data_IF_730008439058
#
_entry.id   IF_730008439058
#
_cell.length_a   1.000
_cell.length_b   1.000
_cell.length_c   1.000
_cell.angle_alpha   90.00
_cell.angle_beta   90.00
_cell.angle_gamma   90.00
#
_symmetry.space_group_name_H-M   'P 1'
#
loop_
_entity.id
_entity.type
_entity.pdbx_description
1 polymer ?
#
# COMPACT_ATOMS: atom_id res chain seq x y z
N UNK A 1 -34.24 -44.56 18.41
CA UNK A 1 -35.00 -43.92 17.61
C UNK A 1 -34.16 -43.15 16.46
N UNK A 2 -34.94 -43.18 15.29
CA UNK A 2 -34.00 -42.76 14.04
C UNK A 2 -34.70 -41.20 13.29
N UNK A 3 -34.01 -40.21 13.37
CA UNK A 3 -35.07 -38.56 12.51
C UNK A 3 -35.74 -39.20 11.57
N UNK A 4 -35.53 -40.13 10.67
CA UNK A 4 -36.75 -40.29 9.88
C UNK A 4 -38.33 -41.03 10.41
N UNK A 5 -38.14 -41.61 11.54
CA UNK A 5 -39.14 -42.01 12.41
C UNK A 5 -40.16 -40.98 13.03
N UNK A 6 -39.05 -39.68 13.44
CA UNK A 6 -39.68 -38.48 14.09
C UNK A 6 -40.54 -37.63 13.19
N UNK A 7 -40.07 -37.49 11.89
CA UNK A 7 -40.30 -37.11 10.31
C UNK A 7 -41.91 -37.50 9.87
N UNK A 8 -41.77 -38.76 9.86
CA UNK A 8 -42.65 -39.57 9.49
C UNK A 8 -43.77 -39.26 10.61
N UNK A 9 -43.72 -39.42 11.63
CA UNK A 9 -44.86 -39.37 12.78
C UNK A 9 -45.37 -37.93 12.77
N UNK A 10 -44.87 -36.91 12.23
CA UNK A 10 -45.00 -35.23 12.33
C UNK A 10 -45.57 -35.00 11.09
N UNK A 11 -45.58 -35.63 10.00
CA UNK A 11 -45.91 -35.92 8.59
C UNK A 11 -47.46 -36.57 8.71
N UNK A 12 -47.65 -37.70 9.39
CA UNK A 12 -48.69 -38.41 9.65
C UNK A 12 -50.15 -37.62 10.22
N UNK A 13 -49.62 -36.82 11.15
CA UNK A 13 -50.11 -35.90 12.16
C UNK A 13 -50.85 -34.85 11.11
N UNK A 14 -50.02 -34.50 10.67
CA UNK A 14 -50.22 -33.14 9.61
C UNK A 14 -51.17 -33.80 8.54
N UNK A 15 -51.11 -35.16 8.18
CA UNK A 15 -51.95 -35.61 6.93
C UNK A 15 -50.97 -35.45 5.65
N UNK A 16 -49.44 -35.33 5.54
CA UNK A 16 -48.52 -34.66 4.58
C UNK A 16 -47.62 -35.82 3.95
N UNK A 17 -48.04 -35.94 3.19
CA UNK A 17 -47.42 -36.70 1.92
C UNK A 17 -45.99 -36.74 1.75
N UNK A 18 -44.65 -37.56 1.21
CA UNK A 18 -43.62 -37.53 0.88
C UNK A 18 -43.15 -36.53 -0.40
N UNK A 19 -44.10 -36.22 -1.16
CA UNK A 19 -43.97 -35.25 -1.99
C UNK A 19 -44.84 -34.13 -1.75
N UNK A 20 -45.17 -33.70 -0.63
CA UNK A 20 -46.03 -32.37 0.08
C UNK A 20 -45.01 -32.03 0.11
N UNK A 21 -45.13 -29.87 -0.58
CA UNK A 21 -44.04 -28.98 -0.49
C UNK A 21 -44.32 -28.45 1.25
N UNK A 22 -42.88 -28.45 1.60
CA UNK A 22 -42.89 -27.65 3.28
C UNK A 22 -43.24 -26.54 2.92
N UNK A 23 -44.33 -26.67 3.85
CA UNK A 23 -45.00 -24.92 4.39
C UNK A 23 -44.96 -24.24 5.36
N UNK A 24 -46.17 -23.99 5.86
CA UNK A 24 -46.53 -23.21 7.45
C UNK A 24 -46.30 -24.31 8.83
N UNK A 25 -46.15 -25.67 8.04
CA UNK A 25 -45.35 -26.74 9.55
C UNK A 25 -43.98 -26.42 9.72
N UNK A 26 -43.22 -25.81 8.79
CA UNK A 26 -41.91 -25.98 9.14
C UNK A 26 -41.62 -24.25 8.92
N UNK A 27 -42.99 -23.42 8.88
CA UNK A 27 -42.04 -21.83 8.76
C UNK A 27 -42.94 -20.98 9.98
N UNK A 28 -43.93 -20.29 10.02
CA UNK A 28 -44.59 -19.20 10.96
C UNK A 28 -45.25 -20.23 11.77
N UNK A 29 -46.25 -21.59 11.33
CA UNK A 29 -47.21 -22.20 11.82
C UNK A 29 -46.00 -23.26 12.51
N UNK A 30 -45.19 -23.25 12.75
CA UNK A 30 -44.12 -24.60 13.26
C UNK A 30 -44.80 -24.40 14.69
N UNK A 31 -44.37 -23.11 15.72
CA UNK A 31 -44.97 -23.50 17.03
C UNK A 31 -46.01 -23.56 17.35
N UNK A 32 -47.04 -23.24 17.02
CA UNK A 32 -48.05 -23.84 17.03
C UNK A 32 -48.62 -25.40 17.11
N UNK A 33 -47.66 -25.80 15.72
CA UNK A 33 -48.11 -27.04 15.68
C UNK A 33 -47.05 -28.13 16.34
N UNK A 34 -46.09 -27.93 16.51
CA UNK A 34 -44.93 -28.43 17.81
C UNK A 34 -45.48 -28.36 19.13
N UNK A 35 -46.37 -27.73 19.43
CA UNK A 35 -46.60 -27.98 20.46
C UNK A 35 -47.66 -28.92 20.59
N UNK A 36 -49.05 -28.95 19.82
CA UNK A 36 -50.32 -29.59 19.39
C UNK A 36 -49.13 -31.30 18.98
N UNK A 37 -48.58 -31.41 18.71
CA UNK A 37 -46.92 -32.27 18.53
C UNK A 37 -46.79 -33.33 19.73
N UNK A 38 -46.70 -32.35 20.74
CA UNK A 38 -46.30 -32.36 21.98
C UNK A 38 -46.93 -33.37 22.66
N UNK A 39 -48.17 -32.88 22.56
CA UNK A 39 -48.91 -33.27 23.52
C UNK A 39 -49.73 -34.58 22.88
N UNK A 40 -49.66 -34.46 21.71
CA UNK A 40 -50.27 -35.64 21.05
C UNK A 40 -49.35 -36.99 22.03
N UNK A 41 -47.86 -36.59 21.52
CA UNK A 41 -46.98 -37.55 22.03
C UNK A 41 -46.84 -38.13 23.30
N UNK A 42 -47.07 -37.69 23.93
CA UNK A 42 -47.41 -37.85 25.59
C UNK A 42 -48.68 -38.45 25.84
N UNK A 43 -49.52 -38.93 24.82
CA UNK A 43 -50.85 -39.44 24.91
C UNK A 43 -50.35 -40.69 24.75
N UNK A 44 -49.25 -40.99 23.65
CA UNK A 44 -49.07 -42.10 22.58
C UNK A 44 -48.01 -42.89 22.93
N UNK A 45 -46.75 -42.22 23.48
CA UNK A 45 -45.88 -43.01 23.91
C UNK A 45 -45.30 -42.58 24.95
N UNK A 46 -44.26 -43.55 25.53
CA UNK A 46 -43.58 -43.73 27.12
C UNK A 46 -42.95 -41.69 27.19
N UNK A 47 -43.06 -41.25 27.98
CA UNK A 47 -41.84 -39.93 28.28
C UNK A 47 -40.87 -39.63 27.67
N UNK A 48 -40.02 -40.64 27.58
CA UNK A 48 -38.75 -40.85 27.23
C UNK A 48 -38.57 -40.55 25.76
N UNK A 49 -39.75 -41.15 25.20
CA UNK A 49 -39.51 -41.91 23.66
C UNK A 49 -40.48 -40.45 22.72
N UNK A 50 -41.66 -39.96 23.83
CA UNK A 50 -42.07 -38.67 23.35
C UNK A 50 -41.18 -37.48 23.49
N UNK A 51 -40.32 -37.19 24.65
CA UNK A 51 -38.95 -36.54 24.43
C UNK A 51 -38.10 -36.65 23.33
N UNK A 52 -37.84 -37.64 22.76
CA UNK A 52 -37.01 -38.15 22.17
C UNK A 52 -37.12 -37.27 20.79
N UNK A 53 -38.70 -38.00 20.10
CA UNK A 53 -38.90 -37.60 19.18
C UNK A 53 -39.26 -35.70 18.99
N UNK A 54 -39.66 -35.58 20.30
CA UNK A 54 -39.94 -33.92 20.46
C UNK A 54 -38.50 -33.26 19.99
N UNK A 55 -37.58 -33.70 19.99
CA UNK A 55 -36.20 -32.96 20.34
C UNK A 55 -35.56 -33.50 18.73
N UNK A 56 -35.71 -34.39 18.04
CA UNK A 56 -35.53 -34.73 16.75
C UNK A 56 -36.46 -33.43 15.58
N UNK A 57 -37.58 -33.47 16.34
CA UNK A 57 -38.31 -32.30 15.41
C UNK A 57 -37.64 -31.49 15.44
N UNK A 58 -37.08 -31.11 16.60
CA UNK A 58 -36.47 -29.21 16.35
C UNK A 58 -35.34 -29.66 16.18
N UNK A 59 -34.51 -30.42 15.64
CA UNK A 59 -33.20 -30.57 14.45
C UNK A 59 -34.04 -31.08 13.39
N UNK A 60 -35.34 -30.91 13.00
CA UNK A 60 -35.56 -31.06 11.32
C UNK A 60 -35.82 -29.62 11.28
N UNK A 61 -36.50 -28.67 12.02
CA UNK A 61 -36.52 -27.49 11.84
C UNK A 61 -35.53 -26.31 12.04
N UNK A 62 -34.41 -26.94 13.01
CA UNK A 62 -32.48 -26.14 12.66
C UNK A 62 -32.60 -26.83 10.99
N UNK A 63 -32.42 -27.75 10.49
CA UNK A 63 -32.11 -28.36 9.09
C UNK A 63 -32.63 -27.36 8.11
N UNK A 64 -33.74 -26.76 8.20
CA UNK A 64 -34.92 -26.62 7.46
C UNK A 64 -34.29 -25.13 7.44
N UNK A 65 -34.28 -24.58 8.55
CA UNK A 65 -33.61 -22.93 8.45
C UNK A 65 -32.73 -23.03 7.88
N UNK A 66 -31.06 -23.53 8.65
CA UNK A 66 -30.06 -24.04 7.72
C UNK A 66 -29.97 -23.97 6.12
N UNK A 67 -30.67 -24.65 5.58
CA UNK A 67 -31.13 -24.91 4.58
C UNK A 67 -31.76 -24.06 3.65
N UNK A 68 -32.65 -23.38 4.28
CA UNK A 68 -33.26 -21.85 3.90
C UNK A 68 -32.31 -20.70 4.19
N UNK A 69 -31.18 -20.96 4.43
CA UNK A 69 -29.53 -20.26 4.42
C UNK A 69 -29.17 -20.66 3.51
N UNK A 70 -29.37 -21.70 2.42
CA UNK A 70 -28.43 -21.82 1.28
C UNK A 70 -29.14 -19.96 -0.09
N UNK A 71 -27.55 -19.70 0.63
CA UNK A 71 -27.67 -18.81 -0.54
C UNK A 71 -27.48 -18.83 -2.31
N UNK A 72 -28.83 -18.99 -2.80
CA UNK A 72 -28.99 -19.00 -4.36
C UNK A 72 -28.38 -18.19 -5.23
N UNK A 73 -27.98 -17.22 -4.60
CA UNK A 73 -27.61 -15.87 -5.46
C UNK A 73 -25.79 -15.75 -6.09
N UNK A 74 -25.59 -15.53 -7.05
CA UNK A 74 -24.70 -15.77 -7.16
C UNK A 74 -23.40 -14.84 -6.78
N UNK A 75 -22.35 -15.64 -6.27
CA UNK A 75 -21.01 -14.99 -5.81
C UNK A 75 -20.58 -13.85 -5.70
N UNK A 76 -20.68 -13.67 -6.90
CA UNK A 76 -19.68 -12.23 -6.86
C UNK A 76 -21.07 -10.70 -7.00
N UNK A 77 -20.97 -10.01 -6.78
CA UNK A 77 -21.73 -8.47 -6.33
C UNK A 77 -22.57 -8.39 -7.23
N UNK A 78 -21.86 -8.55 -8.46
CA UNK A 78 -22.54 -7.60 -10.02
C UNK A 78 -23.69 -8.81 -10.09
N UNK A 79 -23.35 -10.09 -10.10
CA UNK A 79 -24.13 -11.03 -10.81
C UNK A 79 -25.26 -11.22 -9.71
N UNK A 80 -24.92 -11.27 -8.18
CA UNK A 80 -26.01 -10.96 -7.46
C UNK A 80 -26.96 -9.95 -7.49
N UNK A 81 -26.04 -8.79 -7.53
CA UNK A 81 -27.27 -7.46 -7.81
C UNK A 81 -28.19 -7.52 -9.10
N UNK A 82 -27.72 -8.06 -10.18
CA UNK A 82 -28.78 -8.08 -11.26
C UNK A 82 -29.79 -9.31 -11.15
N UNK A 83 -29.23 -10.12 -10.17
CA UNK A 83 -30.21 -11.65 -9.90
C UNK A 83 -31.45 -10.82 -8.77
N UNK A 84 -31.15 -10.24 -7.86
CA UNK A 84 -31.85 -9.55 -7.08
C UNK A 84 -32.88 -8.08 -7.78
N UNK A 85 -32.17 -7.59 -8.47
CA UNK A 85 -32.88 -6.20 -9.20
C UNK A 85 -33.80 -7.05 -10.50
N UNK A 86 -33.80 -7.83 -10.97
CA UNK A 86 -34.37 -8.60 -11.69
C UNK A 86 -35.91 -9.02 -11.15
N UNK A 87 -35.24 -9.58 -9.76
CA UNK A 87 -36.80 -10.31 -9.02
C UNK A 87 -37.35 -9.30 -8.18
N UNK A 88 -37.12 -7.91 -8.29
CA UNK A 88 -37.68 -7.30 -7.55
C UNK A 88 -38.70 -6.21 -8.17
N UNK A 89 -38.80 -6.42 -9.67
CA UNK A 89 -39.44 -5.93 -10.07
C UNK A 89 -39.62 -4.51 -10.75
N UNK A 90 -38.70 -3.66 -9.49
CA UNK A 90 -38.42 -1.97 -9.35
C UNK A 90 -37.98 -2.13 -10.52
N UNK A 91 -38.42 -0.60 -11.41
CA UNK A 91 -37.45 0.25 -12.09
C UNK A 91 -36.00 1.03 -11.50
N UNK A 92 -35.46 0.72 -12.04
CA UNK A 92 -34.04 1.27 -11.66
C UNK A 92 -34.21 3.25 -10.75
N UNK A 93 -35.08 3.74 -11.26
CA UNK A 93 -35.68 5.08 -10.76
C UNK A 93 -36.54 4.99 -9.74
N UNK A 94 -36.95 3.89 -9.35
CA UNK A 94 -38.13 3.56 -7.57
C UNK A 94 -37.02 2.99 -7.17
N UNK A 95 -36.20 2.16 -7.64
CA UNK A 95 -34.96 1.36 -6.48
C UNK A 95 -34.02 2.60 -6.17
N UNK A 96 -33.94 3.51 -6.61
CA UNK A 96 -33.09 4.78 -6.34
C UNK A 96 -33.90 5.58 -5.31
N UNK A 97 -34.82 5.65 -5.31
CA UNK A 97 -36.39 6.63 -4.70
C UNK A 97 -36.11 5.79 -3.52
N UNK A 98 -36.37 4.54 -3.37
CA UNK A 98 -36.45 3.57 -2.13
C UNK A 98 -35.15 3.21 -1.11
N UNK A 99 -33.96 2.92 -1.75
CA UNK A 99 -32.65 2.83 -1.38
C UNK A 99 -32.04 4.54 -1.15
N UNK A 100 -32.34 5.05 -1.34
CA UNK A 100 -31.32 6.77 -1.39
C UNK A 100 -30.34 6.96 -2.04
N UNK A 101 -30.06 5.51 -2.84
CA UNK A 101 -28.68 5.50 -3.78
C UNK A 101 -29.15 6.04 -5.63
N UNK A 102 -28.15 6.99 -5.58
CA UNK A 102 -28.65 8.17 -6.97
C UNK A 102 -28.26 6.48 -8.28
N UNK A 103 -29.50 6.88 -8.80
CA UNK A 103 -29.72 6.08 -10.29
C UNK A 103 -28.85 5.71 -11.33
N UNK A 104 -27.70 7.18 -11.25
CA UNK A 104 -26.12 6.91 -12.11
C UNK A 104 -25.72 5.81 -11.20
N UNK A 105 -25.14 5.67 -9.70
CA UNK A 105 -24.53 4.71 -9.05
C UNK A 105 -25.27 3.32 -9.22
N UNK A 106 -26.22 3.39 -8.94
CA UNK A 106 -27.15 1.83 -9.56
C UNK A 106 -26.90 1.53 -11.03
N UNK A 107 -27.11 2.38 -12.03
CA UNK A 107 -26.37 2.29 -13.49
C UNK A 107 -25.15 1.56 -13.37
N UNK A 108 -24.20 2.10 -12.68
CA UNK A 108 -22.99 1.84 -13.04
C UNK A 108 -22.60 0.36 -12.38
N UNK A 109 -23.37 0.20 -11.58
CA UNK A 109 -23.01 -1.61 -10.49
C UNK A 109 -23.90 -1.92 -11.20
N UNK A 110 -25.05 -2.24 -11.85
CA UNK A 110 -25.89 -3.39 -12.90
C UNK A 110 -25.10 -3.11 -14.17
N UNK A 111 -24.84 -2.24 -15.25
CA UNK A 111 -24.48 -2.27 -16.32
C UNK A 111 -23.13 -2.35 -16.74
N UNK A 112 -22.48 -1.03 -15.94
CA UNK A 112 -20.87 -0.87 -16.12
C UNK A 112 -19.60 -1.63 -15.51
N UNK A 113 -19.06 -1.48 -15.79
CA UNK A 113 -17.47 -2.60 -15.04
C UNK A 113 -17.30 -1.91 -13.31
N UNK A 114 -18.12 -1.22 -13.12
CA UNK A 114 -17.67 -0.33 -11.99
C UNK A 114 -18.57 -1.05 -10.54
N UNK A 115 -17.45 -1.52 -9.60
CA UNK A 115 -18.03 -2.25 -8.31
C UNK A 115 -18.29 -0.68 -7.75
N UNK A 116 -19.01 -1.16 -6.89
CA UNK A 116 -19.33 0.38 -5.39
C UNK A 116 -17.61 0.38 -4.88
N UNK A 117 -17.37 1.84 -4.29
CA UNK A 117 -16.32 2.32 -3.98
C UNK A 117 -16.63 2.30 -2.27
N UNK A 118 -15.32 2.87 -1.77
CA UNK A 118 -15.51 2.45 -0.40
C UNK A 118 -16.59 3.77 0.28
N UNK A 119 -16.72 4.71 -0.21
CA UNK A 119 -17.87 6.15 0.25
C UNK A 119 -19.49 5.61 0.09
N UNK A 120 -19.57 4.59 -0.65
CA UNK A 120 -20.73 3.77 -1.32
C UNK A 120 -21.26 2.61 -0.37
N UNK A 121 -20.39 2.33 0.37
CA UNK A 121 -20.68 0.84 1.15
C UNK A 121 -22.08 1.31 2.23
N UNK A 122 -22.64 2.37 3.03
CA UNK A 122 -23.80 2.74 3.45
C UNK A 122 -24.74 3.02 2.32
N UNK A 123 -24.66 3.03 1.47
CA UNK A 123 -25.88 2.69 0.23
C UNK A 123 -25.54 1.44 0.17
N UNK A 124 -24.61 0.17 -0.16
CA UNK A 124 -24.81 -0.65 -0.40
C UNK A 124 -26.24 -1.18 0.95
N UNK A 125 -26.27 -0.76 2.09
CA UNK A 125 -26.83 -1.22 3.31
C UNK A 125 -28.18 -1.09 3.27
N UNK A 126 -28.52 0.48 2.74
CA UNK A 126 -29.81 1.09 2.26
C UNK A 126 -30.30 -0.11 0.76
N UNK A 127 -29.66 -0.27 0.14
CA UNK A 127 -30.04 -1.04 -1.08
C UNK A 127 -30.54 -2.55 -0.75
N UNK A 128 -30.07 -3.19 0.16
CA UNK A 128 -30.14 -4.65 0.79
C UNK A 128 -31.67 -4.37 1.67
N UNK A 129 -31.62 -3.24 2.21
CA UNK A 129 -33.10 -3.01 2.88
C UNK A 129 -34.01 -3.11 1.55
N UNK A 130 -33.75 -1.91 0.78
CA UNK A 130 -34.81 -1.68 -0.40
C UNK A 130 -35.27 -2.90 -1.57
N UNK A 131 -34.19 -4.21 -1.46
CA UNK A 131 -34.43 -5.22 -1.99
C UNK A 131 -34.79 -6.29 -1.57
N UNK A 132 -35.24 -5.76 -0.30
CA UNK A 132 -35.79 -6.56 1.65
C UNK A 132 -34.87 -8.09 1.15
N UNK A 133 -33.64 -8.17 1.45
CA UNK A 133 -32.22 -9.14 1.61
C UNK A 133 -32.03 -9.02 2.90
N UNK A 134 -31.35 -10.01 3.43
CA UNK A 134 -30.63 -9.95 4.91
C UNK A 134 -29.47 -8.71 4.37
N UNK A 135 -29.27 -8.06 5.45
CA UNK A 135 -27.96 -7.63 5.62
C UNK A 135 -26.94 -8.02 5.40
N UNK A 136 -25.90 -7.65 4.62
CA UNK A 136 -24.89 -8.41 4.16
C UNK A 136 -24.54 -9.16 3.39
N UNK A 137 -25.97 -9.30 2.36
CA UNK A 137 -26.27 -10.51 1.00
C UNK A 137 -25.40 -9.56 -0.03
N UNK A 138 -25.80 -8.33 -0.29
CA UNK A 138 -24.57 -8.20 -0.87
C UNK A 138 -23.59 -7.65 -0.84
N UNK A 139 -23.35 -6.70 0.33
CA UNK A 139 -21.85 -7.17 0.72
C UNK A 139 -21.12 -7.51 0.73
N UNK A 140 -21.50 -8.47 1.79
CA UNK A 140 -20.34 -9.71 1.43
C UNK A 140 -19.66 -10.58 -0.14
N UNK A 141 -20.24 -10.01 -0.94
CA UNK A 141 -20.06 -10.32 -2.29
C UNK A 141 -19.01 -9.24 -3.26
N UNK A 142 -18.74 -8.17 -2.84
CA UNK A 142 -17.24 -7.78 -2.86
C UNK A 142 -16.32 -8.07 -3.00
N UNK A 143 -15.18 -7.79 -3.46
CA UNK A 143 -13.88 -8.49 -3.32
C UNK A 143 -13.29 -7.80 -2.16
N UNK A 144 -12.83 -8.79 -1.23
CA UNK A 144 -11.96 -9.03 0.05
C UNK A 144 -11.37 -7.87 0.63
N UNK A 145 -10.70 -7.00 -0.37
CA UNK A 145 -9.89 -5.52 -0.41
C UNK A 145 -10.35 -4.18 -0.47
N UNK A 146 -11.84 -4.56 -0.12
CA UNK A 146 -12.62 -3.46 -0.21
C UNK A 146 -13.80 -3.57 1.38
N UNK A 147 -13.83 -4.82 1.95
CA UNK A 147 -14.15 -4.67 3.54
C UNK A 147 -13.56 -4.12 4.69
N UNK A 148 -12.29 -4.58 4.28
CA UNK A 148 -10.59 -4.42 5.34
C UNK A 148 -10.27 -2.90 5.30
N UNK A 149 -10.86 -2.04 4.10
CA UNK A 149 -10.66 -0.62 3.98
C UNK A 149 -11.66 -0.32 4.55
N UNK A 150 -12.78 -0.49 5.00
CA UNK A 150 -14.35 0.39 5.40
C UNK A 150 -14.24 -0.12 6.78
N UNK A 151 -13.93 -1.46 7.07
CA UNK A 151 -13.97 -1.50 8.61
C UNK A 151 -12.80 -0.62 9.19
N UNK A 152 -11.58 -0.72 8.76
CA UNK A 152 -10.17 0.13 8.59
C UNK A 152 -10.81 1.57 8.76
N UNK A 153 -11.41 2.18 7.88
CA UNK A 153 -11.71 3.58 7.82
C UNK A 153 -12.59 4.05 8.62
N UNK A 154 -13.82 3.23 9.34
CA UNK A 154 -14.63 3.04 10.43
C UNK A 154 -13.97 3.32 12.26
N UNK A 155 -12.88 2.33 12.03
CA UNK A 155 -12.59 1.88 13.03
C UNK A 155 -11.39 3.01 13.34
N UNK A 156 -10.51 3.08 12.23
CA UNK A 156 -9.69 4.15 12.22
C UNK A 156 -9.79 5.23 12.53
N UNK A 157 -11.15 5.73 12.29
CA UNK A 157 -11.39 7.49 12.61
C UNK A 157 -11.18 8.10 13.48
N UNK A 158 -10.43 7.59 14.42
CA UNK A 158 -9.54 7.61 15.52
C UNK A 158 -7.75 7.16 15.34
N UNK A 159 -7.52 6.96 14.19
CA UNK A 159 -5.93 6.33 13.62
C UNK A 159 -4.79 7.77 14.08
N UNK A 160 -4.34 8.29 15.82
CA UNK A 160 -3.87 9.09 16.00
C UNK A 160 -2.64 9.52 15.29
N UNK A 161 -2.56 10.24 13.80
CA UNK A 161 -1.78 10.97 13.13
C UNK A 161 -0.43 11.39 14.19
N UNK A 162 0.45 10.30 13.97
CA UNK A 162 2.19 10.60 14.79
C UNK A 162 2.13 12.32 14.85
N UNK A 163 2.89 12.28 15.62
CA UNK A 163 3.12 14.38 15.50
C UNK A 163 4.11 14.45 14.56
N UNK A 164 4.89 13.25 14.00
CA UNK A 164 5.62 13.83 12.68
C UNK A 164 4.62 13.60 11.59
N UNK A 165 3.76 12.66 11.05
CA UNK A 165 2.72 12.95 10.67
C UNK A 165 1.87 14.41 10.18
N UNK A 166 1.32 14.48 11.28
CA UNK A 166 0.71 15.77 11.43
C UNK A 166 1.63 17.12 11.35
N UNK A 167 2.74 16.69 11.57
CA UNK A 167 3.49 18.36 10.95
C UNK A 167 3.79 18.18 9.67
N UNK A 168 3.96 16.44 9.01
CA UNK A 168 4.48 16.63 7.82
C UNK A 168 3.13 16.83 6.62
N UNK A 169 1.87 16.40 7.22
CA UNK A 169 0.71 16.98 6.70
C UNK A 169 0.36 18.38 6.74
N UNK A 170 1.03 19.02 7.65
CA UNK A 170 1.00 21.21 7.61
C UNK A 170 1.66 21.12 6.86
N UNK A 171 2.95 20.44 6.91
CA UNK A 171 3.81 21.15 5.88
C UNK A 171 3.53 20.52 4.31
N UNK A 172 2.89 19.70 3.71
CA UNK A 172 2.49 19.24 2.37
C UNK A 172 1.17 20.73 2.12
N UNK A 173 0.47 20.81 3.18
CA UNK A 173 -0.53 21.78 2.76
C UNK A 173 0.32 23.48 2.80
N UNK A 174 1.14 23.50 3.31
CA UNK A 174 1.72 25.01 3.14
C UNK A 174 2.77 24.82 1.79
N UNK A 175 3.60 23.97 1.62
CA UNK A 175 4.80 24.04 0.42
C UNK A 175 4.21 23.42 -0.71
N UNK A 176 3.27 22.77 -0.60
CA UNK A 176 2.47 21.58 -1.61
C UNK A 176 3.90 20.19 -2.37
N UNK A 177 3.22 20.12 -2.96
CA UNK A 177 4.55 18.90 -3.94
C UNK A 177 5.19 19.80 -4.58
N UNK A 178 6.81 19.70 -3.49
CA UNK A 178 8.06 20.58 -4.00
C UNK A 178 9.15 20.08 -5.19
N UNK A 179 9.17 18.70 -4.62
CA UNK A 179 10.07 17.68 -5.22
C UNK A 179 10.40 18.00 -6.91
N UNK A 180 11.43 18.31 -7.56
CA UNK A 180 11.28 18.43 -8.99
C UNK A 180 10.67 16.84 -9.37
N UNK A 181 10.23 17.19 -10.50
CA UNK A 181 9.59 16.01 -11.49
C UNK A 181 11.02 15.44 -11.87
N UNK A 182 11.04 14.10 -12.81
CA UNK A 182 12.18 13.87 -13.08
C UNK A 182 12.01 13.64 -14.83
N UNK A 183 12.35 14.75 -15.50
CA UNK A 183 11.44 14.74 -16.75
C UNK A 183 12.74 16.20 -17.45
N UNK A 184 12.74 16.06 -18.72
CA UNK A 184 13.37 16.81 -19.56
C UNK A 184 15.50 16.32 -19.47
N UNK A 185 15.67 17.94 -19.65
CA UNK A 185 17.13 17.96 -19.02
C UNK A 185 18.02 17.36 -18.04
N UNK A 186 17.30 17.22 -16.81
CA UNK A 186 17.79 16.47 -15.30
C UNK A 186 17.40 15.61 -15.58
N UNK A 187 16.56 15.04 -16.58
CA UNK A 187 16.34 13.38 -16.57
C UNK A 187 17.36 12.72 -17.67
N UNK A 188 17.72 13.26 -18.15
CA UNK A 188 18.91 12.89 -19.64
C UNK A 188 20.61 12.59 -18.51
N UNK A 189 20.55 14.45 -17.62
CA UNK A 189 21.84 14.32 -16.80
C UNK A 189 21.41 13.64 -15.38
N UNK A 190 20.58 13.02 -15.06
CA UNK A 190 20.35 11.82 -14.33
C UNK A 190 20.11 10.36 -14.67
N UNK A 191 20.01 9.84 -15.63
CA UNK A 191 20.55 8.73 -16.83
C UNK A 191 21.89 8.62 -16.98
N UNK A 192 22.28 9.77 -17.36
CA UNK A 192 23.92 9.82 -17.36
C UNK A 192 24.67 9.34 -16.32
N UNK A 193 24.04 9.93 -15.19
CA UNK A 193 24.48 9.57 -13.75
C UNK A 193 24.81 8.55 -13.11
N UNK A 194 23.56 8.29 -13.58
CA UNK A 194 23.22 6.44 -12.98
C UNK A 194 24.11 5.83 -13.97
N UNK A 195 24.49 5.49 -15.31
CA UNK A 195 25.09 4.87 -16.26
C UNK A 195 26.75 4.93 -15.86
N UNK A 196 27.29 6.01 -15.36
CA UNK A 196 28.42 6.81 -14.30
C UNK A 196 29.24 5.73 -13.51
N UNK A 197 27.64 6.00 -12.87
CA UNK A 197 28.03 5.77 -11.58
C UNK A 197 27.68 3.97 -11.38
N UNK A 198 27.49 3.32 -12.25
CA UNK A 198 27.05 1.80 -12.71
C UNK A 198 27.93 1.39 -13.23
N UNK A 199 28.76 2.03 -13.98
CA UNK A 199 30.20 1.34 -14.62
C UNK A 199 31.22 0.97 -14.01
N UNK A 200 31.26 0.12 -13.63
CA UNK A 200 32.94 -0.60 -12.73
C UNK A 200 34.18 -0.24 -13.47
N UNK A 201 33.91 -0.17 -15.05
CA UNK A 201 35.50 -0.22 -15.89
C UNK A 201 35.38 1.48 -15.81
N UNK A 202 34.94 2.35 -15.50
CA UNK A 202 35.21 3.47 -15.55
C UNK A 202 36.50 4.12 -14.83
N UNK A 203 37.40 5.39 -15.44
CA UNK A 203 38.18 5.72 -14.49
C UNK A 203 38.02 6.03 -13.22
N UNK A 204 39.41 5.56 -12.33
CA UNK A 204 38.85 5.63 -10.81
C UNK A 204 37.66 4.62 -9.95
N UNK A 205 36.85 3.92 -11.26
CA UNK A 205 36.27 3.11 -10.64
C UNK A 205 36.45 2.13 -9.81
N UNK A 206 35.84 2.16 -8.33
CA UNK A 206 36.19 1.03 -7.32
C UNK A 206 34.93 0.44 -6.84
N UNK A 207 34.79 -0.78 -5.82
CA UNK A 207 33.87 -1.46 -4.92
C UNK A 207 32.99 -0.35 -4.43
N UNK A 208 33.77 0.80 -3.48
CA UNK A 208 33.27 1.80 -2.61
C UNK A 208 32.20 2.72 -3.35
N UNK A 209 32.89 3.12 -4.67
CA UNK A 209 32.39 3.90 -5.62
C UNK A 209 31.53 4.07 -6.87
N UNK A 210 31.17 2.54 -6.92
CA UNK A 210 30.54 2.02 -8.35
C UNK A 210 29.31 1.37 -7.62
N UNK A 211 28.00 2.21 -7.56
CA UNK A 211 26.87 1.87 -7.60
C UNK A 211 26.25 0.42 -8.28
N UNK A 212 25.02 -0.34 -7.48
CA UNK A 212 25.16 -1.59 -7.36
C UNK A 212 23.86 -1.37 -8.23
N UNK A 213 23.96 -2.50 -9.84
CA UNK A 213 22.76 -3.18 -9.99
C UNK A 213 21.94 -4.23 -9.69
N UNK A 214 21.02 -4.52 -10.22
CA UNK A 214 20.00 -5.78 -10.16
C UNK A 214 18.97 -5.73 -10.79
N UNK A 215 18.97 -7.57 -11.72
CA UNK A 215 17.58 -7.11 -12.18
C UNK A 215 16.22 -6.84 -11.24
N UNK A 216 15.35 -6.41 -12.71
CA UNK A 216 14.04 -6.06 -11.99
C UNK A 216 13.39 -7.43 -11.15
N UNK A 217 13.58 -8.16 -11.68
CA UNK A 217 13.13 -9.76 -11.08
C UNK A 217 13.88 -9.95 -9.55
N UNK A 218 14.95 -8.91 -9.04
CA UNK A 218 15.65 -9.23 -8.41
C UNK A 218 15.29 -8.18 -6.93
N UNK A 219 14.76 -7.03 -7.27
CA UNK A 219 14.35 -5.77 -6.73
C UNK A 219 13.21 -5.97 -5.92
N UNK A 220 13.29 -6.11 -4.43
CA UNK A 220 12.58 -5.99 -3.81
C UNK A 220 11.29 -4.70 -3.14
N UNK A 221 11.32 -3.86 -3.91
CA UNK A 221 11.22 -2.54 -3.71
C UNK A 221 10.65 -2.31 -5.13
N UNK A 222 9.48 -1.01 -5.09
CA UNK A 222 8.64 -0.42 -6.55
C UNK A 222 9.79 0.14 -7.25
N UNK A 223 9.43 -0.47 -8.47
CA UNK A 223 10.63 0.07 -9.54
C UNK A 223 10.16 1.35 -9.90
N UNK A 224 10.85 2.63 -9.70
CA UNK A 224 10.87 3.85 -10.34
C UNK A 224 11.83 4.23 -11.26
N UNK A 225 11.10 5.24 -12.08
CA UNK A 225 12.06 5.53 -12.93
C UNK A 225 13.32 6.54 -13.02
N UNK A 226 13.78 6.80 -11.87
CA UNK A 226 14.81 7.69 -10.71
C UNK A 226 15.49 6.18 -10.61
N UNK A 227 16.01 5.38 -10.55
CA UNK A 227 16.64 3.87 -10.85
C UNK A 227 16.60 2.82 -11.69
N UNK A 228 16.09 3.42 -13.38
CA UNK A 228 16.27 2.71 -14.35
C UNK A 228 17.73 3.35 -15.22
N UNK A 229 18.25 2.33 -15.27
CA UNK A 229 19.65 2.19 -16.14
C UNK A 229 19.27 2.50 -17.92
N UNK A 230 20.04 3.02 -18.74
CA UNK A 230 19.83 3.35 -20.02
C UNK A 230 19.90 1.90 -20.65
N UNK A 231 20.53 0.76 -19.82
CA UNK A 231 20.16 -0.96 -20.24
C UNK A 231 18.72 -1.57 -19.70
N UNK A 232 18.12 -0.64 -19.03
CA UNK A 232 16.79 -1.79 -18.26
C UNK A 232 16.99 -2.00 -16.77
N UNK A 233 18.37 -1.92 -16.81
CA UNK A 233 18.75 -2.74 -15.05
C UNK A 233 18.40 -1.75 -13.93
N UNK A 234 18.48 -2.28 -12.80
CA UNK A 234 18.16 -1.34 -12.05
C UNK A 234 18.90 -1.23 -10.83
N UNK A 235 18.93 0.15 -10.44
CA UNK A 235 20.22 0.58 -9.53
C UNK A 235 18.69 1.63 -7.93
N UNK A 236 18.85 0.33 -7.07
CA UNK A 236 18.29 1.21 -6.01
C UNK A 236 18.73 2.57 -5.17
N UNK A 237 20.01 2.34 -5.20
CA UNK A 237 20.92 3.33 -4.99
C UNK A 237 20.50 4.92 -5.31
N UNK A 238 19.96 4.11 -6.99
CA UNK A 238 19.83 5.78 -7.43
C UNK A 238 18.74 6.56 -7.16
N UNK A 239 17.09 5.82 -6.47
CA UNK A 239 16.28 6.60 -6.44
C UNK A 239 16.75 7.29 -4.79
N UNK A 240 17.25 6.79 -4.02
CA UNK A 240 17.73 7.04 -2.55
C UNK A 240 18.37 8.44 -3.11
N UNK A 241 19.65 8.50 -3.50
CA UNK A 241 19.71 9.90 -3.86
C UNK A 241 19.26 11.27 -4.84
N UNK A 242 18.66 10.39 -5.50
CA UNK A 242 17.42 10.94 -6.53
C UNK A 242 16.19 11.67 -5.63
N UNK A 243 16.26 10.73 -4.62
CA UNK A 243 14.95 11.29 -3.31
C UNK A 243 15.47 13.00 -2.54
N UNK A 244 16.60 12.79 -2.21
CA UNK A 244 17.35 14.03 -1.60
C UNK A 244 17.78 15.02 -2.84
N UNK A 245 18.37 15.06 -3.85
CA UNK A 245 18.43 15.85 -4.94
C UNK A 245 16.96 16.56 -5.31
N UNK A 246 16.07 15.93 -5.82
CA UNK A 246 15.41 16.40 -6.37
C UNK A 246 14.32 17.68 -5.14
N UNK A 247 14.55 16.98 -4.38
CA UNK A 247 13.72 18.12 -2.69
C UNK A 247 14.72 18.98 -2.70
N UNK A 248 16.38 18.83 -2.94
CA UNK A 248 16.94 20.13 -3.15
C UNK A 248 16.74 21.00 -4.40
N UNK A 249 16.33 20.59 -5.61
CA UNK A 249 16.26 21.43 -6.80
C UNK A 249 14.74 22.07 -5.97
N UNK A 250 13.64 21.12 -6.11
CA UNK A 250 12.80 21.61 -6.24
C UNK A 250 12.48 22.60 -5.11
N UNK A 251 13.34 22.91 -3.17
CA UNK A 251 13.44 23.88 -2.61
C UNK A 251 14.24 24.95 -3.54
N UNK A 252 14.67 24.95 -4.17
CA UNK A 252 15.02 26.21 -5.32
C UNK A 252 14.06 27.03 -6.00
N UNK A 253 12.96 26.16 -6.38
CA UNK A 253 11.89 26.45 -6.88
C UNK A 253 10.68 27.55 -5.81
N UNK A 254 10.99 26.99 -4.19
CA UNK A 254 10.27 27.74 -3.20
C UNK A 254 10.54 29.46 -3.35
N UNK A 255 9.52 29.96 -3.25
CA UNK A 255 9.24 31.41 -3.09
C UNK A 255 10.16 31.79 -1.72
N UNK A 256 9.40 31.47 -0.62
CA UNK A 256 10.27 31.04 0.79
C UNK A 256 9.67 30.21 1.22
N UNK A 257 11.07 29.34 1.78
CA UNK A 257 12.31 29.90 2.32
C UNK A 257 13.23 29.43 1.15
N UNK A 258 12.67 29.16 -0.24
CA UNK A 258 13.78 28.29 -0.69
C UNK A 258 14.32 29.96 -1.83
N UNK A 259 14.68 29.52 -3.23
CA UNK A 259 14.98 30.80 -4.21
C UNK A 259 14.19 31.54 -4.83
N UNK A 260 13.22 31.10 -4.62
CA UNK A 260 12.06 31.82 -5.93
C UNK A 260 12.35 31.25 -7.57
N UNK A 261 13.55 30.54 -7.83
CA UNK A 261 13.85 30.23 -9.21
C UNK A 261 12.93 29.30 -9.82
N UNK A 262 12.77 30.15 -11.27
CA UNK A 262 11.36 29.37 -12.32
C UNK A 262 11.98 28.01 -12.64
N UNK A 263 11.12 27.71 -12.60
CA UNK A 263 11.01 25.63 -12.57
C UNK A 263 11.54 25.15 -13.96
N UNK A 264 12.08 25.87 -15.07
CA UNK A 264 13.10 25.52 -15.78
C UNK A 264 14.50 26.22 -15.62
N UNK A 265 14.95 26.73 -14.88
CA UNK A 265 16.14 26.82 -14.20
C UNK A 265 16.78 26.27 -13.42
N UNK A 266 16.02 25.24 -13.03
CA UNK A 266 16.26 24.41 -11.90
C UNK A 266 16.50 23.18 -12.63
N UNK A 267 16.49 22.61 -13.64
CA UNK A 267 16.27 21.18 -14.22
C UNK A 267 18.15 20.50 -14.90
N UNK A 268 18.60 21.02 -13.60
CA UNK A 268 19.99 20.25 -14.02
C UNK A 268 20.83 19.77 -12.66
N UNK A 269 21.85 19.52 -12.32
CA UNK A 269 22.29 18.72 -12.08
C UNK A 269 23.82 20.20 -11.06
N UNK A 270 23.97 20.72 -12.16
CA UNK A 270 25.05 21.89 -11.95
C UNK A 270 24.59 22.37 -10.59
N UNK A 271 23.70 22.70 -10.33
CA UNK A 271 23.41 23.59 -8.95
C UNK A 271 24.07 22.92 -7.83
N UNK A 272 24.43 21.64 -7.88
CA UNK A 272 25.04 20.88 -6.69
C UNK A 272 26.11 21.06 -6.42
N UNK A 273 27.15 22.15 -7.28
CA UNK A 273 28.40 23.13 -6.97
C UNK A 273 28.61 24.29 -6.40
N UNK A 274 26.75 24.98 -6.51
CA UNK A 274 26.68 26.01 -6.02
C UNK A 274 26.61 25.37 -4.22
N UNK A 275 27.79 25.75 -3.70
CA UNK A 275 28.17 25.57 -1.87
C UNK A 275 26.82 26.89 -1.01
N UNK A 276 26.66 28.02 -1.72
CA UNK A 276 25.85 28.89 -1.21
C UNK A 276 24.57 28.08 -0.85
N UNK A 277 23.60 27.60 -2.08
CA UNK A 277 22.37 26.98 -1.95
C UNK A 277 22.49 25.61 -1.74
N UNK A 278 23.36 25.02 -2.05
CA UNK A 278 23.62 23.82 -0.86
C UNK A 278 23.31 23.55 0.60
N UNK A 279 23.85 25.10 1.08
CA UNK A 279 23.91 25.85 2.31
C UNK A 279 22.38 26.01 3.25
N UNK A 280 22.10 26.80 2.13
CA UNK A 280 20.78 27.16 2.10
C UNK A 280 19.74 25.93 2.56
N UNK A 281 19.56 24.80 1.74
CA UNK A 281 18.63 24.08 1.92
C UNK A 281 19.30 22.96 3.09
N UNK A 282 20.68 22.63 3.66
CA UNK A 282 20.57 21.67 5.30
C UNK A 282 20.51 22.44 6.34
N UNK A 283 20.31 24.25 6.32
CA UNK A 283 19.64 25.10 6.99
C UNK A 283 18.84 24.72 7.17
N UNK A 284 17.45 24.90 6.26
CA UNK A 284 16.04 24.67 5.84
C UNK A 284 15.52 23.45 6.88
N UNK A 285 16.44 22.59 6.02
CA UNK A 285 16.19 20.65 6.52
C UNK A 285 16.15 20.87 8.56
N UNK A 286 17.57 21.51 8.80
CA UNK A 286 17.95 21.98 9.78
C UNK A 286 16.53 22.36 10.77
N UNK A 287 16.20 23.73 10.41
CA UNK A 287 14.97 24.15 10.97
C UNK A 287 13.56 23.58 10.69
N UNK A 288 13.44 22.79 9.61
CA UNK A 288 12.14 21.86 9.00
C UNK A 288 12.44 20.70 10.53
N UNK A 289 13.78 19.98 11.36
CA UNK A 289 13.81 19.17 12.15
C UNK A 289 13.64 19.78 13.73
N UNK A 290 13.14 20.83 13.36
CA UNK A 290 13.14 21.70 15.10
C UNK A 290 14.82 22.27 15.47
N UNK A 291 15.50 22.11 14.37
CA UNK A 291 17.23 23.00 15.20
C UNK A 291 18.00 21.56 14.97
N UNK A 292 17.47 20.27 14.60
CA UNK A 292 18.07 18.60 14.63
C UNK A 292 18.54 18.41 13.56
N UNK A 293 19.83 18.45 13.61
CA UNK A 293 20.53 17.91 12.15
C UNK A 293 20.54 15.87 12.18
N UNK A 294 19.92 15.64 11.69
CA UNK A 294 19.12 14.01 11.19
C UNK A 294 20.16 13.90 10.27
N UNK A 295 20.22 12.61 10.01
CA UNK A 295 21.09 11.60 9.15
C UNK A 295 20.97 11.71 7.64
N UNK A 296 19.69 12.22 7.63
CA UNK A 296 19.83 12.77 6.06
C UNK A 296 20.38 13.92 5.26
N UNK A 297 20.38 14.61 6.36
CA UNK A 297 21.57 15.82 6.39
C UNK A 297 22.50 15.88 5.83
N UNK A 298 23.39 14.75 6.46
CA UNK A 298 25.01 14.63 6.27
C UNK A 298 24.63 12.85 5.02
N UNK A 299 24.00 12.44 5.02
CA UNK A 299 23.51 11.68 3.23
C UNK A 299 23.79 12.61 1.99
N UNK A 300 22.81 13.57 2.61
CA UNK A 300 22.56 14.47 1.48
C UNK A 300 23.90 15.23 0.76
N UNK A 301 24.70 15.85 1.88
CA UNK A 301 25.87 16.36 1.71
C UNK A 301 26.90 15.24 1.00
N UNK A 302 26.86 13.93 1.65
CA UNK A 302 28.11 12.90 1.01
C UNK A 302 27.80 12.92 -0.26
N UNK A 303 26.44 12.48 -0.82
CA UNK A 303 25.89 12.27 -2.51
C UNK A 303 26.50 13.33 -3.09
N UNK A 304 26.19 14.66 -2.93
CA UNK A 304 26.95 15.40 -3.42
C UNK A 304 28.79 15.94 -3.76
N UNK A 305 29.06 15.44 -2.47
CA UNK A 305 30.39 15.80 -2.55
C UNK A 305 31.04 14.38 -3.09
N UNK A 306 29.91 13.49 -3.29
CA UNK A 306 30.63 11.86 -4.72
C UNK A 306 30.31 12.44 -5.84
N UNK A 307 29.72 13.42 -6.11
CA UNK A 307 29.72 13.91 -7.79
C UNK A 307 30.65 14.96 -7.38
N UNK A 308 31.19 15.85 -7.17
CA UNK A 308 32.02 16.93 -7.15
C UNK A 308 33.49 16.44 -7.10
N UNK A 309 33.76 15.11 -6.40
CA UNK A 309 34.87 14.50 -6.26
C UNK A 309 36.36 14.96 -7.24
N UNK A 310 37.26 15.51 -7.39
CA UNK A 310 38.13 15.15 -8.09
C UNK A 310 38.34 14.25 -8.85
N UNK A 311 38.95 14.11 -10.04
CA UNK A 311 39.17 12.71 -11.10
C UNK A 311 37.82 11.59 -11.30
N UNK A 312 37.16 11.36 -9.84
CA UNK A 312 36.16 10.56 -10.14
C UNK A 312 34.69 10.64 -9.61
N UNK A 313 34.38 11.85 -9.41
CA UNK A 313 32.98 12.86 -9.59
C UNK A 313 32.52 12.77 -10.65
N UNK A 314 31.06 12.49 -11.12
CA UNK A 314 30.61 12.64 -12.27
C UNK A 314 30.33 14.32 -12.68
N UNK A 315 29.89 15.41 -11.62
CA UNK A 315 29.67 16.72 -12.00
C UNK A 315 31.54 17.25 -12.43
N UNK A 316 32.42 16.79 -12.01
CA UNK A 316 34.10 17.36 -12.20
C UNK A 316 34.34 16.54 -13.55
N UNK A 317 34.10 15.00 -14.05
CA UNK A 317 34.05 14.83 -15.32
C UNK A 317 33.42 15.36 -16.57
N UNK A 318 32.21 16.18 -16.48
CA UNK A 318 31.11 16.73 -16.92
C UNK A 318 31.16 18.28 -17.38
N UNK A 319 32.25 18.81 -18.05
CA UNK A 319 32.34 20.38 -17.53
C UNK A 319 31.28 21.03 -18.58
N UNK A 320 30.66 19.92 -19.63
CA UNK A 320 29.33 20.40 -20.77
C UNK A 320 28.28 20.66 -19.59
N UNK A 321 28.04 20.17 -18.32
CA UNK A 321 26.96 20.28 -17.55
C UNK A 321 26.99 21.67 -17.34
N UNK A 322 27.80 22.63 -17.00
CA UNK A 322 27.87 23.89 -16.93
C UNK A 322 26.93 24.71 -17.44
N UNK A 323 26.89 24.14 -18.86
CA UNK A 323 26.28 25.22 -19.78
C UNK A 323 24.49 25.12 -19.60
N UNK A 324 23.96 24.28 -18.91
CA UNK A 324 22.77 24.04 -18.40
C UNK A 324 22.58 25.01 -17.22
N UNK A 325 23.19 25.67 -16.71
CA UNK A 325 22.57 26.48 -15.43
C UNK A 325 22.38 28.10 -16.31
N UNK A 326 21.40 28.79 -15.95
CA UNK A 326 21.09 30.03 -16.15
C UNK A 326 21.78 31.34 -16.40
N UNK A 327 22.05 32.04 -17.75
CA UNK A 327 23.33 32.87 -18.00
C UNK A 327 23.87 33.58 -16.56
N UNK A 328 22.51 34.97 -16.21
CA UNK A 328 23.48 35.28 -15.48
C UNK A 328 23.99 34.44 -13.99
N UNK A 329 23.63 33.57 -13.70
CA UNK A 329 23.83 32.68 -12.63
C UNK A 329 25.10 31.47 -12.81
N UNK A 330 25.35 31.50 -13.87
CA UNK A 330 26.38 30.45 -14.92
C UNK A 330 27.53 31.83 -14.66
N UNK A 331 27.54 33.43 -15.25
CA UNK A 331 28.78 34.08 -14.63
C UNK A 331 28.47 34.65 -13.38
N UNK A 332 27.56 34.44 -12.09
CA UNK A 332 27.77 34.49 -11.10
C UNK A 332 28.77 33.18 -10.46
N UNK A 333 28.27 32.09 -11.00
CA UNK A 333 29.51 30.79 -10.58
C UNK A 333 31.14 30.76 -10.75
N UNK A 334 31.02 31.03 -12.01
CA UNK A 334 32.16 31.07 -13.38
C UNK A 334 32.87 32.15 -13.56
N UNK A 335 32.52 33.14 -13.08
CA UNK A 335 33.27 34.47 -13.59
C UNK A 335 32.36 35.01 -14.93
N UNK A 336 32.54 36.13 -15.05
CA UNK A 336 31.83 37.17 -16.34
C UNK A 336 32.72 36.43 -17.65
N UNK A 337 33.95 36.12 -17.45
CA UNK A 337 34.90 35.92 -18.90
C UNK A 337 34.80 34.45 -19.17
N UNK A 338 33.72 33.58 -18.40
CA UNK A 338 33.68 32.11 -18.46
C UNK A 338 33.01 31.53 -20.35
N UNK A 339 32.10 32.62 -20.56
CA UNK A 339 31.66 31.86 -22.08
C UNK A 339 32.82 32.28 -22.85
N UNK A 340 33.63 33.31 -22.77
CA UNK A 340 34.91 34.31 -23.54
C UNK A 340 36.12 33.18 -23.75
N UNK A 341 36.37 32.30 -22.60
CA UNK A 341 37.28 31.06 -22.14
C UNK A 341 37.29 30.15 -23.38
N UNK A 342 37.99 29.52 -23.99
CA UNK A 342 38.26 28.09 -25.04
C UNK A 342 37.70 26.88 -23.89
N UNK A 343 37.16 26.06 -24.66
CA UNK A 343 36.87 24.78 -24.07
C UNK A 343 37.51 23.85 -22.99
N UNK A 344 38.86 24.34 -23.35
CA UNK A 344 39.80 23.31 -22.20
C UNK A 344 39.84 24.15 -21.48
N UNK A 345 40.16 25.73 -21.23
CA UNK A 345 39.83 26.53 -19.73
C UNK A 345 38.44 26.55 -19.13
N UNK A 346 37.68 26.78 -20.32
CA UNK A 346 36.24 26.40 -19.37
C UNK A 346 36.07 25.21 -18.67
N UNK A 347 36.75 24.02 -19.16
CA UNK A 347 36.26 22.64 -18.74
C UNK A 347 37.57 22.40 -17.19
N UNK A 348 38.81 23.06 -17.28
CA UNK A 348 39.31 23.70 -15.76
C UNK A 348 39.11 24.16 -14.81
N UNK A 349 38.39 25.43 -15.35
CA UNK A 349 37.82 26.46 -14.14
C UNK A 349 36.72 25.50 -13.86
N UNK A 350 35.26 24.95 -14.63
CA UNK A 350 34.76 24.11 -13.96
C UNK A 350 35.19 22.52 -12.82
N UNK A 351 36.17 22.58 -13.14
CA UNK A 351 36.95 21.21 -12.69
C UNK A 351 37.05 21.65 -10.92
N UNK A 352 37.94 23.19 -11.16
CA UNK A 352 38.83 23.93 -9.91
C UNK A 352 37.45 24.13 -8.84
N UNK A 353 36.40 24.59 -9.55
CA UNK A 353 35.04 24.71 -8.68
C UNK A 353 34.44 23.66 -8.19
N UNK A 354 34.81 22.41 -9.08
CA UNK A 354 34.51 21.13 -8.21
C UNK A 354 35.21 20.92 -7.14
N UNK A 355 36.62 20.94 -7.49
CA UNK A 355 37.28 20.70 -6.11
C UNK A 355 37.40 21.46 -4.43
N UNK A 356 37.10 22.99 -4.98
CA UNK A 356 37.27 23.50 -3.94
C UNK A 356 35.64 23.45 -3.63
N UNK A 357 34.41 23.22 -4.05
CA UNK A 357 33.20 22.93 -3.35
C UNK A 357 33.40 21.74 -2.62
N UNK A 358 34.07 20.67 -3.37
CA UNK A 358 33.92 19.43 -2.74
C UNK A 358 34.66 19.57 -1.54
N UNK A 359 35.92 20.37 -1.42
CA UNK A 359 36.92 19.91 0.11
C UNK A 359 35.48 20.89 1.04
N UNK A 360 35.08 22.19 0.32
CA UNK A 360 33.77 22.93 1.37
C UNK A 360 32.91 21.75 2.27
N UNK A 361 32.42 20.92 1.16
CA UNK A 361 31.22 19.99 1.79
C UNK A 361 32.03 18.88 2.52
N UNK A 362 33.22 18.33 2.21
CA UNK A 362 33.79 17.56 2.99
C UNK A 362 33.88 18.02 4.16
N UNK A 363 34.49 18.90 4.62
CA UNK A 363 34.70 19.93 5.78
C UNK A 363 33.73 20.12 6.65
N UNK A 364 32.42 20.32 6.27
CA UNK A 364 31.04 20.51 6.34
C UNK A 364 30.65 19.39 7.24
N UNK A 365 30.52 18.37 6.24
CA UNK A 365 30.28 16.81 6.52
C UNK A 365 31.40 16.41 7.95
N UNK A 366 32.64 16.79 8.12
CA UNK A 366 33.30 15.92 8.57
C UNK A 366 32.95 16.72 10.29
N UNK A 367 32.90 17.78 9.70
CA UNK A 367 32.23 18.64 10.91
C UNK A 367 31.20 18.67 11.84
N UNK A 368 30.13 17.98 10.72
CA UNK A 368 28.32 17.62 11.45
C UNK A 368 28.50 15.89 11.79
N UNK A 369 29.37 14.80 11.53
CA UNK A 369 29.56 13.95 11.58
C UNK A 369 30.56 13.43 13.23
N UNK A 370 31.79 14.87 13.19
CA UNK A 370 32.29 15.13 14.47
C UNK A 370 31.73 15.87 15.34
N UNK A 371 30.21 15.88 15.74
CA UNK A 371 29.87 16.46 17.06
C UNK A 371 28.96 14.69 17.70
N UNK A 372 29.07 15.33 18.64
CA UNK A 372 28.39 13.93 19.55
C UNK A 372 27.00 13.14 19.21
N UNK A 373 26.06 14.00 18.34
CA UNK A 373 24.92 13.72 18.45
C UNK A 373 24.67 13.98 17.06
N UNK A 374 24.02 13.10 16.13
CA UNK A 374 22.98 12.95 15.24
C UNK A 374 21.68 12.99 15.56
N UNK A 375 20.55 13.48 15.39
CA UNK A 375 19.28 13.49 16.18
C UNK A 375 18.16 12.48 15.28
N UNK A 376 17.77 11.66 15.59
CA UNK A 376 16.59 11.01 15.01
C UNK A 376 15.41 12.14 15.07
N UNK A 377 15.30 12.86 13.84
CA UNK A 377 14.25 13.55 13.46
C UNK A 377 12.82 13.40 13.71
N UNK A 378 12.49 11.79 13.69
CA UNK A 378 10.92 11.44 14.55
C UNK A 378 11.20 10.08 15.30
N UNK A 379 10.50 9.86 15.92
CA UNK A 379 10.56 8.40 16.77
C UNK A 379 10.14 6.99 15.89
N UNK A 380 10.99 6.51 15.36
CA UNK A 380 10.28 5.07 14.40
C UNK A 380 9.63 4.19 15.08
N UNK A 381 9.54 4.06 16.76
CA UNK A 381 8.94 3.47 17.55
C UNK A 381 7.32 4.07 17.82
N UNK A 382 7.22 5.35 17.66
CA UNK A 382 6.03 6.33 17.93
C UNK A 382 4.78 5.30 16.98
N UNK A 383 4.89 4.97 15.94
CA UNK A 383 3.46 4.27 15.31
C UNK A 383 2.97 2.89 16.44
N UNK A 384 4.02 2.54 16.67
CA UNK A 384 4.07 1.07 16.56
C UNK A 384 3.50 0.68 18.45
N UNK A 385 3.80 2.23 19.24
CA UNK A 385 3.65 2.47 20.33
C UNK A 385 3.15 1.09 20.79
N UNK A 386 1.99 1.33 20.75
CA UNK A 386 1.04 1.13 21.76
C UNK A 386 1.25 -0.93 21.62
N UNK A 387 1.68 -1.64 20.39
CA UNK A 387 2.31 -2.70 20.24
C UNK A 387 4.08 -3.12 21.33
N UNK A 388 4.42 -1.86 21.23
CA UNK A 388 5.86 -2.28 22.25
C UNK A 388 5.38 -2.21 23.23
N UNK A 389 4.67 -1.50 23.88
CA UNK A 389 4.28 -1.28 25.29
C UNK A 389 3.28 -2.41 26.15
N UNK A 390 3.25 -3.00 25.05
CA UNK A 390 2.41 -4.48 25.57
C UNK A 390 3.16 -5.42 26.30
N UNK A 391 2.59 -5.84 27.07
CA UNK A 391 3.55 -7.08 27.81
C UNK A 391 3.83 -8.67 26.96
N UNK A 392 3.16 -8.57 25.95
CA UNK A 392 3.29 -9.56 24.78
C UNK A 392 3.51 -9.16 23.25
N UNK A 393 4.33 -8.12 23.47
CA UNK A 393 4.32 -7.61 21.63
C UNK A 393 4.14 -8.08 20.66
N UNK A 394 4.76 -9.67 20.69
CA UNK A 394 4.49 -10.38 19.44
C UNK A 394 3.32 -11.34 19.37
N UNK A 395 2.85 -11.22 20.29
CA UNK A 395 1.15 -11.83 20.56
C UNK A 395 0.49 -11.11 19.45
N UNK A 396 -0.04 -9.63 19.74
CA UNK A 396 -0.49 -8.74 18.69
C UNK A 396 -0.01 -8.72 17.22
N UNK A 397 1.25 -9.40 16.73
CA UNK A 397 1.29 -10.22 15.59
C UNK A 397 1.19 -11.13 14.96
N UNK A 398 0.94 -12.10 16.10
CA UNK A 398 0.71 -13.75 16.02
C UNK A 398 -1.08 -13.46 15.85
N UNK A 399 -1.98 -12.67 16.86
CA UNK A 399 -2.76 -12.28 16.54
C UNK A 399 -3.37 -11.68 14.96
N UNK A 400 -2.79 -10.49 14.81
CA UNK A 400 -2.68 -10.11 13.52
C UNK A 400 -2.68 -11.44 12.03
N UNK A 401 -2.03 -12.23 11.80
CA UNK A 401 -1.94 -13.10 11.28
C UNK A 401 -2.88 -13.82 11.58
N UNK A 402 -3.13 -14.27 12.77
CA UNK A 402 -4.84 -15.35 12.93
C UNK A 402 -5.71 -14.83 12.35
N UNK A 403 -6.44 -13.75 12.49
CA UNK A 403 -7.34 -12.31 12.04
C UNK A 403 -7.40 -12.57 10.72
N UNK A 404 -6.31 -12.03 9.89
CA UNK A 404 -6.40 -12.04 8.53
C UNK A 404 -6.67 -14.40 8.12
N UNK A 405 -5.87 -14.90 8.80
CA UNK A 405 -6.38 -16.07 8.24
C UNK A 405 -7.94 -16.60 8.11
N UNK A 406 -8.44 -15.93 9.51
CA UNK A 406 -9.63 -16.31 9.39
C UNK A 406 -10.78 -15.71 8.85
N UNK A 407 -10.31 -14.90 7.73
CA UNK A 407 -11.15 -13.83 7.22
C UNK A 407 -10.33 -14.02 5.63
N UNK A 408 -10.35 -15.34 4.86
CA UNK A 408 -9.99 -15.18 3.52
C UNK A 408 -11.25 -14.88 2.63
N UNK A 409 -11.16 -14.37 1.30
CA UNK A 409 -11.97 -14.00 0.25
C UNK A 409 -12.26 -15.16 -0.14
N UNK A 410 -13.32 -15.09 -0.40
CA UNK A 410 -14.29 -15.96 -0.92
C UNK A 410 -13.16 -16.56 -2.55
N UNK A 411 -13.51 -18.00 -2.72
CA UNK A 411 -12.63 -18.69 -3.78
C UNK A 411 -12.92 -17.88 -5.35
N UNK A 412 -14.13 -17.65 -5.17
CA UNK A 412 -14.40 -17.35 -6.93
C UNK A 412 -14.03 -16.12 -7.44
N UNK A 413 -13.12 -15.47 -6.15
CA UNK A 413 -12.30 -13.94 -6.33
C UNK A 413 -10.86 -14.51 -6.65
N UNK A 414 -10.69 -15.53 -7.56
CA UNK A 414 -9.45 -15.79 -7.61
C UNK A 414 -8.02 -15.08 -7.12
N UNK A 415 -8.35 -14.02 -7.81
CA UNK A 415 -7.11 -13.14 -7.83
C UNK A 415 -6.31 -12.52 -6.41
N UNK A 416 -7.65 -12.48 -5.42
CA UNK A 416 -7.97 -12.11 -4.63
C UNK A 416 -7.39 -12.91 -3.38
N UNK A 417 -7.87 -14.18 -3.93
CA UNK A 417 -7.52 -15.23 -2.66
C UNK A 417 -5.94 -15.40 -3.21
N UNK A 418 -5.67 -15.98 -4.22
CA UNK A 418 -4.21 -15.99 -4.67
C UNK A 418 -2.91 -14.18 -3.45
N UNK A 419 -4.04 -13.21 -3.72
CA UNK A 419 -3.09 -12.63 -2.81
C UNK A 419 -3.13 -12.45 -1.39
N UNK A 420 -4.18 -12.91 -0.62
CA UNK A 420 -4.06 -13.68 0.47
C UNK A 420 -3.53 -14.65 0.60
N UNK A 421 -3.46 -15.93 0.37
CA UNK A 421 -2.82 -17.14 -0.04
C UNK A 421 -1.55 -16.26 0.56
N UNK A 422 -0.86 -15.60 -0.71
CA UNK A 422 0.73 -14.70 -0.58
C UNK A 422 1.02 -14.16 0.81
N UNK A 423 -0.05 -13.00 0.94
CA UNK A 423 0.24 -12.27 2.24
C UNK A 423 -0.04 -12.73 3.32
N UNK A 424 -0.79 -14.08 3.76
CA UNK A 424 -0.04 -15.17 4.81
C UNK A 424 0.77 -15.42 5.37
N UNK A 425 0.89 -16.65 3.80
CA UNK A 425 2.61 -16.97 3.72
C UNK A 425 3.57 -15.67 4.37
N UNK A 426 3.46 -14.69 3.87
CA UNK A 426 4.72 -14.09 3.55
C UNK A 426 5.07 -13.63 5.32
N UNK A 427 3.66 -13.33 6.02
CA UNK A 427 3.66 -12.84 7.43
C UNK A 427 3.82 -13.71 8.43
N UNK A 428 3.61 -14.86 7.96
CA UNK A 428 4.12 -16.10 8.52
C UNK A 428 5.95 -16.76 8.78
N UNK A 429 6.03 -16.30 7.34
CA UNK A 429 7.83 -16.10 7.09
C UNK A 429 8.54 -15.19 7.98
N UNK A 430 7.99 -13.49 8.00
CA UNK A 430 8.59 -12.98 8.40
C UNK A 430 8.70 -13.10 9.79
N UNK A 431 7.63 -14.07 10.65
CA UNK A 431 7.94 -13.91 11.78
C UNK A 431 9.13 -15.15 12.20
N UNK A 432 8.89 -16.41 11.84
CA UNK A 432 9.56 -17.49 11.25
C UNK A 432 11.63 -16.70 11.46
N UNK A 433 11.24 -16.15 10.12
CA UNK A 433 12.56 -15.64 9.77
C UNK A 433 12.87 -14.16 9.59
N UNK A 434 14.11 -14.32 10.61
CA UNK A 434 14.62 -12.85 10.54
C UNK A 434 15.40 -12.35 9.50
N UNK A 435 14.86 -12.43 8.27
CA UNK A 435 16.04 -12.06 7.13
C UNK A 435 15.10 -10.48 6.60
N UNK A 436 16.53 -10.16 6.05
CA UNK A 436 16.06 -8.62 5.23
C UNK A 436 15.60 -8.91 4.07
N UNK A 437 14.59 -7.78 3.98
CA UNK A 437 13.13 -7.68 2.66
C UNK A 437 14.13 -8.04 1.12
N UNK A 438 15.90 -7.70 0.97
CA UNK A 438 15.16 -8.27 -0.20
C UNK A 438 16.70 -9.65 -0.06
N UNK A 439 16.20 -10.57 1.10
CA UNK A 439 16.23 -11.74 0.97
C UNK A 439 14.96 -12.65 0.68
N UNK A 440 13.64 -11.97 1.18
CA UNK A 440 12.82 -12.02 1.29
C UNK A 440 12.24 -11.69 -0.99
N UNK A 441 12.74 -10.93 -1.11
CA UNK A 441 12.43 -10.34 -2.61
C UNK A 441 13.52 -11.55 -3.45
N UNK A 442 14.65 -12.32 -3.14
CA UNK A 442 15.49 -13.11 -4.35
C UNK A 442 15.06 -14.95 -3.95
N UNK A 443 14.13 -14.85 -2.62
CA UNK A 443 13.29 -16.15 -2.47
C UNK A 443 12.66 -16.84 -3.67
N UNK A 444 12.52 -18.11 -3.83
CA UNK A 444 12.13 -19.04 -5.09
C UNK A 444 11.44 -20.27 -4.45
N UNK A 445 10.16 -20.60 -4.45
CA UNK A 445 9.40 -22.19 -3.83
C UNK A 445 11.20 -23.04 -4.82
N UNK A 446 11.28 -24.16 -4.17
CA UNK A 446 11.95 -24.87 -5.10
C UNK A 446 11.04 -26.18 -4.94
N UNK A 447 10.25 -26.40 -6.18
CA UNK A 447 10.01 -27.60 -6.30
C UNK A 447 10.66 -29.27 -5.92
N UNK A 448 10.14 -29.51 -4.98
CA UNK A 448 11.08 -30.45 -4.50
C UNK A 448 10.62 -32.02 -5.31
N UNK A 449 11.01 -32.24 -6.51
CA UNK A 449 10.15 -33.61 -7.43
C UNK A 449 10.92 -34.72 -6.36
N UNK A 450 9.80 -35.91 -6.31
CA UNK A 450 10.15 -36.93 -5.12
C UNK A 450 11.23 -37.75 -5.32
N UNK A 451 12.80 -37.15 -5.98
CA UNK A 451 13.93 -37.98 -6.11
C UNK A 451 15.16 -37.24 -5.40
N UNK A 452 14.87 -36.43 -4.12
CA UNK A 452 15.52 -36.21 -3.40
C UNK A 452 15.45 -36.24 -1.65
N UNK A 453 14.86 -37.20 -1.55
CA UNK A 453 14.88 -37.69 0.45
C UNK A 453 16.05 -38.58 -0.12
N UNK A 454 17.14 -38.49 -0.02
CA UNK A 454 17.88 -40.00 -0.42
C UNK A 454 19.42 -38.81 -0.34
N UNK A 455 19.78 -38.74 0.99
CA UNK A 455 21.47 -38.56 1.39
C UNK A 455 21.48 -37.28 2.87
#
# INVERSE_FOLDING_TARGET
>A
MNYASALNGWMKRLRLLDDSLVGDEMTTGFDAQFLQHQDHLVDKLSRRTARDQAEHILVWRRHFDECRQIDTLPADFKSAFNALFAASEMTRAELARESGVSVSSIRVWLDLAGLPVSCSVPAIGQLEKALQVPEGTLFNRLPGRRYTRHERTEKESGSLQTAWGKKRTEERKTLGAYALPLSGVIHEQWLNLIDFKTDGYRDGGAKQNTWRVKPASETGCRIMKAMVLSSGAICPTAAANWTGISSYLGFLCLKSPGKGLATEDVHTLAWLVYFPHVMDYVRWLTARAGGKVHNGIPKFLDDVKCMLRPQTGFLWSRPEIAETLPGPVLVLILERDYPQLNRRQQADRWRELCAATHLKIRDKVKAIKGRERIWKARDPKEPISNILSSPAPLRAILKFIHDIESNPPLLVHHRSYVVWLRDVVFLKMIVSNPLRVSQFAVMRYLLVSDNYLGR
#
